data_IF_202801043301
#
_entry.id   IF_202801043301
#
_cell.length_a   1.000
_cell.length_b   1.000
_cell.length_c   1.000
_cell.angle_alpha   90.00
_cell.angle_beta   90.00
_cell.angle_gamma   90.00
#
_symmetry.space_group_name_H-M   'P 1'
#
loop_
_entity.id
_entity.type
_entity.pdbx_description
1 polymer ?
#
# COMPACT_ATOMS: atom_id res chain seq x y z
N UNK A 1 23.50 -0.77 -11.22
CA UNK A 1 22.86 -1.34 -12.63
C UNK A 1 22.94 -0.04 -13.83
N UNK A 2 23.36 0.02 -14.95
CA UNK A 2 23.58 0.72 -16.04
C UNK A 2 21.80 0.95 -16.79
N UNK A 3 21.90 2.45 -16.69
CA UNK A 3 20.33 2.46 -17.53
C UNK A 3 20.77 3.23 -18.84
N UNK A 4 20.32 2.72 -20.20
CA UNK A 4 20.99 3.52 -21.66
C UNK A 4 21.77 2.78 -22.28
N UNK A 5 22.40 3.73 -23.45
CA UNK A 5 23.12 3.00 -24.09
C UNK A 5 24.58 2.71 -24.08
N UNK A 6 24.84 1.53 -24.05
CA UNK A 6 25.96 0.39 -23.66
C UNK A 6 27.30 0.99 -24.88
N UNK A 7 26.28 0.80 -26.24
CA UNK A 7 27.41 0.57 -27.18
C UNK A 7 28.10 2.08 -27.94
N UNK A 8 27.52 3.51 -27.15
CA UNK A 8 28.10 4.41 -27.38
C UNK A 8 29.45 4.91 -26.08
N UNK A 9 29.38 4.48 -25.39
CA UNK A 9 30.27 4.78 -23.95
C UNK A 9 31.62 4.53 -24.26
N UNK A 10 32.87 4.98 -23.84
CA UNK A 10 34.06 4.68 -23.94
C UNK A 10 34.05 3.33 -23.26
N UNK A 11 35.15 2.51 -23.30
CA UNK A 11 35.53 1.58 -23.20
C UNK A 11 36.13 1.49 -21.77
N UNK A 12 36.98 2.20 -21.37
CA UNK A 12 36.67 2.33 -20.02
C UNK A 12 36.02 2.01 -19.03
N UNK A 13 35.18 3.35 -19.75
CA UNK A 13 33.71 3.49 -18.59
C UNK A 13 33.05 2.02 -18.70
N UNK A 14 32.87 1.33 -19.61
CA UNK A 14 31.80 -0.09 -20.25
C UNK A 14 32.57 -0.60 -18.74
N UNK A 15 33.85 -1.00 -18.65
CA UNK A 15 35.04 -2.18 -18.12
C UNK A 15 34.36 -1.74 -16.66
N UNK A 16 34.52 -0.52 -15.94
CA UNK A 16 34.17 0.24 -14.96
C UNK A 16 32.34 -0.27 -14.41
N UNK A 17 31.65 -0.23 -15.22
CA UNK A 17 29.99 -0.47 -15.33
C UNK A 17 30.22 -1.73 -14.87
N UNK A 18 30.87 -2.78 -16.47
CA UNK A 18 30.70 -3.96 -15.98
C UNK A 18 31.16 -4.82 -14.70
N UNK A 19 32.40 -3.98 -14.30
CA UNK A 19 33.22 -4.49 -12.87
C UNK A 19 32.31 -4.05 -12.11
N UNK A 20 31.76 -3.41 -11.80
CA UNK A 20 30.52 -2.84 -10.98
C UNK A 20 29.76 -4.00 -10.79
N UNK A 21 28.88 -4.30 -11.62
CA UNK A 21 27.75 -4.86 -11.84
C UNK A 21 28.23 -6.36 -11.51
N UNK A 22 29.52 -6.83 -11.74
CA UNK A 22 29.89 -7.98 -11.25
C UNK A 22 29.95 -8.20 -9.66
N UNK A 23 30.87 -7.48 -9.47
CA UNK A 23 31.13 -7.43 -7.66
C UNK A 23 29.85 -7.13 -7.21
N UNK A 24 29.06 -6.64 -7.36
CA UNK A 24 27.75 -6.15 -6.58
C UNK A 24 26.25 -7.31 -6.84
N UNK A 25 26.58 -7.77 -7.72
CA UNK A 25 25.59 -8.89 -7.89
C UNK A 25 24.72 -9.62 -6.85
N UNK A 26 25.66 -10.10 -6.13
CA UNK A 26 25.30 -10.97 -4.70
C UNK A 26 24.34 -9.77 -3.81
N UNK A 27 24.39 -8.80 -4.14
CA UNK A 27 23.71 -7.74 -3.00
C UNK A 27 22.29 -7.40 -3.58
N UNK A 28 21.26 -8.13 -2.86
CA UNK A 28 20.04 -8.23 -2.88
C UNK A 28 19.07 -7.01 -1.94
N UNK A 29 19.80 -6.31 -1.18
CA UNK A 29 19.13 -5.23 -0.15
C UNK A 29 18.83 -4.51 -0.71
N UNK A 30 19.68 -3.96 -1.68
CA UNK A 30 19.22 -2.50 -2.46
C UNK A 30 19.86 -2.72 -4.16
N UNK A 31 19.01 -2.18 -4.88
CA UNK A 31 19.63 -1.45 -6.13
C UNK A 31 19.47 -0.56 -6.64
N UNK A 32 21.02 0.12 -7.02
CA UNK A 32 21.34 0.92 -7.47
C UNK A 32 21.62 1.27 -8.75
N UNK A 33 20.80 2.69 -9.65
CA UNK A 33 21.00 2.46 -11.34
C UNK A 33 21.51 3.87 -11.52
N UNK A 34 22.17 3.71 -12.33
CA UNK A 34 23.11 4.99 -12.98
C UNK A 34 22.34 5.15 -14.41
N UNK A 35 21.61 5.92 -15.15
CA UNK A 35 21.40 6.28 -16.79
C UNK A 35 22.70 7.51 -16.73
N UNK A 36 23.27 6.49 -18.11
CA UNK A 36 24.28 7.54 -18.57
C UNK A 36 23.85 6.95 -19.87
N UNK A 37 24.33 8.20 -20.52
CA UNK A 37 23.86 8.23 -22.21
C UNK A 37 22.14 7.46 -22.61
N UNK A 38 21.50 8.16 -21.47
CA UNK A 38 19.74 7.53 -21.74
C UNK A 38 18.72 8.48 -22.17
N UNK A 39 18.05 8.04 -22.89
CA UNK A 39 16.47 9.06 -23.16
C UNK A 39 15.71 7.62 -23.27
N UNK A 40 14.51 8.65 -22.41
CA UNK A 40 13.56 7.71 -23.01
C UNK A 40 12.97 7.67 -24.08
N UNK A 41 12.79 8.74 -24.78
CA UNK A 41 12.28 8.49 -26.10
C UNK A 41 12.99 7.15 -27.08
N UNK A 42 14.38 7.05 -26.69
CA UNK A 42 15.51 6.58 -27.18
C UNK A 42 15.26 5.10 -27.08
N UNK A 43 14.99 4.62 -25.45
CA UNK A 43 14.72 3.64 -24.41
C UNK A 43 13.14 2.42 -24.88
N UNK A 44 12.13 3.83 -25.46
CA UNK A 44 11.13 2.86 -26.15
C UNK A 44 11.49 2.62 -27.82
N UNK A 45 12.05 3.40 -28.51
CA UNK A 45 12.47 3.23 -29.85
C UNK A 45 13.34 1.74 -29.94
N UNK A 46 13.99 1.28 -29.13
CA UNK A 46 14.73 0.16 -29.02
C UNK A 46 14.08 -0.71 -28.18
N UNK A 47 13.18 -0.71 -27.20
CA UNK A 47 12.05 -1.45 -26.62
C UNK A 47 11.25 -1.80 -28.33
N UNK A 48 10.72 -1.23 -28.79
CA UNK A 48 9.78 -1.13 -30.43
C UNK A 48 10.62 -1.71 -31.25
N UNK A 49 11.69 -1.88 -31.24
CA UNK A 49 12.47 -2.66 -32.21
C UNK A 49 12.71 -3.67 -32.21
N UNK A 50 13.04 -3.84 -30.51
CA UNK A 50 13.30 -5.42 -30.51
C UNK A 50 11.99 -6.15 -30.48
N UNK A 51 10.74 -6.05 -30.03
CA UNK A 51 9.51 -6.33 -30.16
C UNK A 51 9.11 -6.77 -31.64
N UNK A 52 9.82 -6.04 -32.55
CA UNK A 52 9.74 -5.79 -33.95
C UNK A 52 10.45 -7.49 -34.63
N UNK A 53 11.84 -7.32 -34.00
CA UNK A 53 12.71 -8.59 -34.21
C UNK A 53 12.48 -9.35 -34.36
N UNK A 54 11.76 -9.82 -32.79
CA UNK A 54 11.10 -10.97 -32.53
C UNK A 54 9.76 -11.23 -33.10
N UNK A 55 9.12 -10.66 -33.92
CA UNK A 55 8.27 -11.12 -34.63
C UNK A 55 6.80 -11.55 -33.60
N UNK A 56 7.15 -10.65 -32.44
CA UNK A 56 5.53 -10.99 -31.80
C UNK A 56 4.64 -10.26 -32.46
N UNK A 57 3.19 -11.19 -32.86
CA UNK A 57 1.88 -10.72 -33.34
C UNK A 57 1.44 -9.56 -32.09
N UNK A 58 -0.01 -8.47 -32.56
CA UNK A 58 -0.60 -7.59 -32.15
C UNK A 58 -1.24 -8.60 -30.52
N UNK A 59 -1.25 -9.48 -30.59
CA UNK A 59 -2.45 -10.32 -29.64
C UNK A 59 -0.95 -11.25 -28.55
N UNK A 60 0.29 -10.62 -28.61
CA UNK A 60 1.30 -11.11 -27.76
C UNK A 60 1.91 -10.16 -27.09
N UNK A 61 1.51 -8.70 -27.57
CA UNK A 61 2.12 -7.55 -26.99
C UNK A 61 1.10 -6.45 -26.65
N UNK A 62 1.37 -7.28 -24.96
CA UNK A 62 1.04 -6.37 -23.85
C UNK A 62 1.67 -5.64 -23.03
N UNK A 63 1.25 -4.81 -22.32
CA UNK A 63 1.79 -3.86 -21.35
C UNK A 63 3.13 -4.80 -20.14
N UNK A 64 3.14 -5.79 -20.21
CA UNK A 64 3.76 -6.94 -19.34
C UNK A 64 5.35 -6.89 -20.75
N UNK A 65 4.61 -7.44 -21.41
CA UNK A 65 5.50 -8.14 -22.96
C UNK A 65 6.42 -6.81 -23.16
N UNK A 66 5.54 -5.49 -23.68
CA UNK A 66 6.75 -4.37 -23.76
C UNK A 66 7.46 -4.22 -22.97
N UNK A 67 7.13 -3.93 -21.50
CA UNK A 67 7.98 -4.15 -20.46
C UNK A 67 9.75 -4.73 -20.32
N UNK A 68 9.24 -5.91 -20.39
CA UNK A 68 10.52 -7.21 -20.66
C UNK A 68 11.22 -6.81 -21.79
N UNK A 69 11.42 -5.30 -22.79
CA UNK A 69 12.24 -4.43 -23.56
C UNK A 69 12.78 -3.33 -23.12
N UNK A 70 12.19 -3.09 -22.20
CA UNK A 70 12.70 -1.90 -21.74
C UNK A 70 13.94 -1.85 -20.56
N UNK A 71 14.87 -0.73 -20.16
CA UNK A 71 16.00 -1.01 -19.59
C UNK A 71 15.67 -1.14 -18.20
N UNK A 72 14.88 -1.23 -17.77
CA UNK A 72 14.22 -1.32 -15.92
C UNK A 72 13.49 -3.28 -16.22
N UNK A 73 13.69 -3.74 -17.15
CA UNK A 73 13.19 -4.79 -17.41
C UNK A 73 13.35 -6.23 -16.16
N UNK A 74 14.80 -6.21 -15.89
CA UNK A 74 15.64 -6.99 -14.85
C UNK A 74 15.22 -6.16 -13.77
N UNK A 75 14.62 -4.89 -13.38
CA UNK A 75 14.66 -4.37 -11.87
C UNK A 75 13.37 -5.09 -10.93
N UNK A 76 13.62 -5.41 -9.77
CA UNK A 76 12.30 -5.73 -8.80
C UNK A 76 11.68 -4.90 -8.28
N UNK A 77 11.47 -4.00 -8.97
CA UNK A 77 10.53 -2.35 -8.67
C UNK A 77 10.62 -1.35 -9.96
N UNK A 78 10.37 -1.50 -11.10
CA UNK A 78 10.52 -1.48 -12.49
C UNK A 78 10.13 0.45 -12.63
N UNK A 79 9.00 0.55 -11.58
CA UNK A 79 8.34 1.83 -11.48
C UNK A 79 8.59 3.20 -10.36
N UNK A 80 8.89 4.56 -10.78
CA UNK A 80 9.17 4.99 -10.12
C UNK A 80 7.81 6.02 -9.09
N UNK A 81 8.55 5.60 -7.89
CA UNK A 81 7.56 5.77 -6.62
C UNK A 81 7.32 7.62 -6.79
N UNK A 82 9.05 7.61 -6.32
CA UNK A 82 9.39 9.68 -6.26
C UNK A 82 10.11 9.56 -7.31
N UNK A 83 9.87 10.91 -7.91
CA UNK A 83 10.87 11.62 -8.53
C UNK A 83 11.19 12.44 -8.09
N UNK A 84 12.58 12.90 -7.64
CA UNK A 84 13.07 14.24 -6.83
C UNK A 84 13.92 15.12 -7.97
N UNK A 85 13.92 16.13 -8.35
CA UNK A 85 14.81 16.86 -8.95
C UNK A 85 15.11 17.92 -8.48
N UNK A 86 16.38 18.41 -8.09
CA UNK A 86 17.19 19.81 -8.16
C UNK A 86 17.47 20.75 -8.95
N UNK A 87 17.81 21.96 -8.68
CA UNK A 87 17.97 22.79 -9.71
C UNK A 87 17.00 24.07 -9.87
N UNK A 88 15.82 23.48 -9.53
CA UNK A 88 14.21 24.44 -9.58
C UNK A 88 14.24 24.12 -10.94
N UNK A 89 14.56 22.85 -11.43
CA UNK A 89 13.52 22.52 -12.80
C UNK A 89 12.51 21.50 -12.19
N UNK A 90 11.47 22.39 -13.24
CA UNK A 90 10.22 21.30 -12.96
C UNK A 90 10.06 20.57 -14.49
N UNK A 91 10.81 19.49 -14.89
CA UNK A 91 11.00 18.87 -16.11
C UNK A 91 11.57 17.73 -15.92
N UNK A 92 10.59 16.30 -16.50
CA UNK A 92 11.83 15.47 -16.49
C UNK A 92 12.72 15.36 -17.23
N UNK A 93 13.26 15.88 -18.15
CA UNK A 93 13.86 16.05 -19.45
C UNK A 93 13.99 14.62 -19.97
N UNK A 94 12.98 13.52 -20.02
CA UNK A 94 12.80 12.32 -20.78
C UNK A 94 13.48 11.13 -20.20
N UNK A 95 13.50 11.49 -18.86
CA UNK A 95 13.96 10.27 -17.21
C UNK A 95 13.14 9.60 -17.80
N UNK A 96 13.10 8.36 -18.16
CA UNK A 96 11.97 7.08 -17.30
C UNK A 96 10.43 7.43 -17.50
N UNK A 97 10.11 8.05 -18.89
CA UNK A 97 8.91 8.57 -18.95
C UNK A 97 7.55 7.13 -19.22
N UNK A 98 7.79 6.07 -19.07
CA UNK A 98 7.02 5.00 -19.36
C UNK A 98 6.61 4.58 -17.75
N UNK A 99 7.89 4.65 -16.97
CA UNK A 99 7.88 3.81 -15.42
C UNK A 99 7.40 5.01 -15.04
N UNK A 100 7.41 6.23 -15.33
CA UNK A 100 6.56 7.62 -14.14
C UNK A 100 5.56 7.82 -14.64
N UNK A 101 4.60 7.10 -14.89
CA UNK A 101 3.76 6.98 -15.58
C UNK A 101 2.52 7.63 -13.95
N UNK A 102 2.52 6.99 -13.03
CA UNK A 102 2.14 7.31 -11.57
C UNK A 102 3.48 7.82 -10.85
N UNK A 103 4.62 8.14 -11.01
CA UNK A 103 5.07 8.90 -10.37
C UNK A 103 4.64 10.12 -9.61
N UNK A 104 5.40 10.20 -8.41
CA UNK A 104 4.97 11.61 -7.44
C UNK A 104 6.48 12.51 -7.75
N UNK A 105 5.85 14.09 -8.42
CA UNK A 105 7.25 14.80 -8.05
C UNK A 105 7.51 15.52 -7.21
N UNK A 106 8.82 15.71 -7.03
CA UNK A 106 8.92 16.68 -5.88
C UNK A 106 10.39 17.49 -6.75
N UNK A 107 10.09 18.55 -6.36
CA UNK A 107 10.84 19.71 -7.27
C UNK A 107 11.66 20.47 -5.84
N UNK A 108 13.57 20.44 -5.81
CA UNK A 108 13.75 20.59 -4.89
C UNK A 108 14.62 22.47 -5.59
N UNK A 109 14.49 23.00 -4.93
CA UNK A 109 15.21 24.57 -6.08
C UNK A 109 16.65 24.41 -6.04
N UNK A 110 17.21 23.83 -5.16
CA UNK A 110 18.65 24.35 -4.79
C UNK A 110 19.46 23.04 -5.62
N UNK A 111 20.55 23.32 -5.81
CA UNK A 111 21.31 22.38 -6.81
C UNK A 111 21.83 20.84 -6.47
N UNK A 112 22.24 19.83 -6.88
CA UNK A 112 22.51 18.25 -6.58
C UNK A 112 23.84 18.52 -5.37
N UNK A 113 24.44 19.56 -5.32
CA UNK A 113 25.48 19.73 -4.43
C UNK A 113 25.25 20.18 -2.80
N UNK A 114 24.12 20.90 -3.01
CA UNK A 114 23.27 21.40 -1.77
C UNK A 114 22.30 20.47 -1.35
N UNK A 115 22.18 19.40 -2.46
CA UNK A 115 20.81 18.18 -1.97
C UNK A 115 21.41 17.62 -0.61
N UNK A 116 21.06 17.98 0.59
CA UNK A 116 21.70 17.30 1.92
C UNK A 116 20.74 16.37 2.04
N UNK A 117 20.65 15.24 3.32
CA UNK A 117 19.69 13.96 3.63
C UNK A 117 18.98 15.04 4.91
N UNK A 118 19.10 16.29 4.73
CA UNK A 118 17.91 16.78 5.49
C UNK A 118 16.82 16.90 4.53
N UNK A 119 17.25 17.61 3.27
CA UNK A 119 16.53 17.88 2.17
C UNK A 119 15.84 16.58 1.52
N UNK A 120 16.66 15.39 1.39
CA UNK A 120 15.99 14.16 1.01
C UNK A 120 14.62 13.62 2.08
N UNK A 121 14.85 13.85 3.55
CA UNK A 121 13.94 13.54 4.57
C UNK A 121 12.86 14.50 4.39
N UNK A 122 13.01 15.54 3.63
CA UNK A 122 11.92 16.50 3.66
C UNK A 122 11.21 16.28 2.06
N UNK A 123 11.78 15.55 1.44
CA UNK A 123 11.01 15.37 0.09
C UNK A 123 9.92 14.02 0.20
N UNK A 124 10.83 12.88 1.17
CA UNK A 124 10.57 11.86 1.58
C UNK A 124 9.37 11.81 2.46
N UNK A 125 8.78 12.84 3.40
CA UNK A 125 8.19 12.91 4.35
C UNK A 125 6.92 13.84 3.57
N UNK A 126 7.08 14.76 2.81
CA UNK A 126 6.37 15.54 1.51
C UNK A 126 5.59 14.10 0.83
N UNK A 127 6.58 13.78 0.15
CA UNK A 127 5.54 11.75 -0.68
C UNK A 127 4.68 11.42 0.40
N UNK A 128 5.07 11.17 1.80
CA UNK A 128 4.23 10.73 2.50
C UNK A 128 3.29 10.88 2.67
N UNK A 129 2.71 11.97 2.62
CA UNK A 129 1.32 13.17 2.83
C UNK A 129 0.82 13.09 1.68
N UNK A 130 1.19 12.79 0.49
CA UNK A 130 0.34 12.65 -0.49
C UNK A 130 -0.38 11.46 -0.58
N UNK A 131 -1.78 11.41 -1.66
CA UNK A 131 -2.10 10.11 -1.77
C UNK A 131 -1.60 10.16 -3.51
N UNK A 132 -1.57 8.39 -3.26
CA UNK A 132 -1.29 7.94 -4.64
C UNK A 132 -2.62 7.47 -5.17
N UNK A 133 -3.70 7.73 -5.86
CA UNK A 133 -4.99 6.86 -6.91
C UNK A 133 -4.79 6.37 -7.67
N UNK A 134 -3.30 6.20 -8.49
CA UNK A 134 -2.93 5.05 -9.51
C UNK A 134 -4.39 4.92 -10.60
N UNK A 135 -4.49 6.12 -10.99
CA UNK A 135 -6.06 6.44 -12.03
C UNK A 135 -7.28 5.73 -11.28
N UNK A 136 -7.55 5.18 -9.52
CA UNK A 136 -8.74 4.85 -9.31
C UNK A 136 -9.64 6.33 -8.80
N UNK A 137 -10.54 6.16 -8.86
CA UNK A 137 -11.40 7.04 -8.83
C UNK A 137 -11.26 7.27 -7.26
N UNK A 138 -11.61 8.13 -6.18
CA UNK A 138 -11.56 8.60 -5.25
C UNK A 138 -12.50 7.53 -4.16
N UNK A 139 -11.77 6.85 -2.96
CA UNK A 139 -12.85 6.52 -2.44
C UNK A 139 -12.92 7.06 -1.26
N UNK A 140 -12.32 8.41 -1.23
CA UNK A 140 -12.54 9.52 -0.47
C UNK A 140 -14.83 10.09 -0.21
N UNK A 141 -15.44 9.54 -1.02
CA UNK A 141 -16.33 9.66 -1.20
C UNK A 141 -17.64 8.74 -0.38
N UNK A 142 -16.26 7.44 -0.17
CA UNK A 142 -17.18 6.72 0.26
C UNK A 142 -16.78 6.13 1.92
N UNK A 143 -15.30 6.65 2.43
CA UNK A 143 -15.19 6.74 3.53
C UNK A 143 -15.19 7.87 4.71
N UNK A 144 -15.66 8.61 4.49
CA UNK A 144 -16.45 10.16 5.65
C UNK A 144 -17.33 9.40 6.59
N UNK A 145 -16.45 8.98 7.39
CA UNK A 145 -16.64 8.44 9.01
C UNK A 145 -16.27 9.67 9.78
N UNK A 146 -17.30 9.55 10.83
CA UNK A 146 -16.72 10.15 12.12
C UNK A 146 -15.89 9.29 13.07
N UNK A 147 -14.30 9.50 13.52
CA UNK A 147 -13.44 8.69 14.14
C UNK A 147 -14.05 8.41 15.33
N UNK A 148 -14.60 9.56 16.18
CA UNK A 148 -15.22 9.43 17.29
C UNK A 148 -16.17 8.22 17.75
N UNK A 149 -17.29 8.88 16.50
CA UNK A 149 -18.40 7.80 16.40
C UNK A 149 -17.85 5.94 16.09
N UNK A 150 -17.46 5.89 15.46
CA UNK A 150 -16.60 4.74 14.77
C UNK A 150 -15.77 4.15 15.73
N UNK A 151 -15.22 4.50 16.47
CA UNK A 151 -14.31 4.18 17.82
C UNK A 151 -15.30 3.74 18.76
N UNK A 152 -16.08 4.95 19.49
CA UNK A 152 -17.15 4.17 20.16
C UNK A 152 -17.96 2.81 20.10
N UNK A 153 -18.53 2.82 18.55
CA UNK A 153 -19.28 2.15 17.97
C UNK A 153 -18.05 0.37 18.61
N UNK A 154 -16.85 0.76 18.05
CA UNK A 154 -16.10 -0.53 18.07
C UNK A 154 -15.97 -0.81 19.49
N UNK A 155 -15.76 0.18 20.20
CA UNK A 155 -15.49 -0.50 21.99
C UNK A 155 -16.93 -0.92 22.13
N UNK A 156 -17.88 -0.62 22.40
CA UNK A 156 -19.31 -1.20 22.65
C UNK A 156 -19.84 -2.34 21.52
N UNK A 157 -18.97 -2.69 20.70
CA UNK A 157 -19.38 -4.19 19.51
C UNK A 157 -18.60 -5.35 20.87
N UNK A 158 -17.07 -4.36 20.96
CA UNK A 158 -16.15 -5.23 21.55
C UNK A 158 -16.25 -5.73 23.01
N UNK A 159 -17.36 -5.04 23.61
CA UNK A 159 -17.74 -5.06 25.14
C UNK A 159 -19.13 -6.27 25.09
N UNK A 160 -19.83 -6.40 24.13
CA UNK A 160 -20.95 -6.66 23.69
C UNK A 160 -20.64 -8.32 23.52
N UNK A 161 -19.23 -8.73 22.41
CA UNK A 161 -19.19 -9.86 22.09
C UNK A 161 -18.28 -10.36 23.60
N UNK A 162 -17.72 -9.71 24.57
CA UNK A 162 -17.62 -10.20 25.31
C UNK A 162 -17.82 -10.91 26.49
N UNK A 163 -19.03 -10.20 26.50
CA UNK A 163 -19.92 -10.50 27.49
C UNK A 163 -21.11 -11.69 26.97
N UNK A 164 -20.90 -12.01 25.45
CA UNK A 164 -21.65 -12.98 24.89
C UNK A 164 -23.00 -12.78 24.24
N UNK A 165 -23.33 -11.33 24.65
CA UNK A 165 -24.34 -10.42 24.20
C UNK A 165 -24.99 -10.57 22.72
N UNK A 166 -25.36 -11.69 21.73
CA UNK A 166 -25.27 -12.14 20.62
C UNK A 166 -26.29 -11.02 20.18
N UNK A 167 -27.11 -10.40 20.39
CA UNK A 167 -27.82 -9.80 19.75
C UNK A 167 -27.63 -8.07 19.86
N UNK A 168 -27.07 -7.85 20.97
CA UNK A 168 -26.46 -6.53 21.35
C UNK A 168 -25.62 -5.94 20.11
N UNK A 169 -24.43 -6.97 20.07
CA UNK A 169 -23.25 -6.96 19.47
C UNK A 169 -23.75 -7.14 18.27
N UNK A 170 -24.40 -7.86 17.37
CA UNK A 170 -25.20 -7.48 16.11
C UNK A 170 -25.33 -6.24 15.68
N UNK A 171 -26.46 -5.92 16.46
CA UNK A 171 -26.90 -4.37 15.91
C UNK A 171 -25.93 -2.73 16.40
N UNK A 172 -24.89 -3.23 17.12
CA UNK A 172 -23.80 -2.37 17.46
C UNK A 172 -22.56 -2.66 15.78
N UNK A 173 -22.77 -3.82 15.58
CA UNK A 173 -21.52 -3.77 14.56
C UNK A 173 -22.43 -3.49 13.04
N UNK A 174 -23.76 -3.74 12.84
CA UNK A 174 -24.56 -3.04 11.79
C UNK A 174 -24.49 -1.65 11.83
N UNK A 175 -24.69 -0.66 13.17
CA UNK A 175 -23.88 0.42 13.26
C UNK A 175 -22.52 0.95 12.94
N UNK A 176 -21.94 -0.04 13.13
CA UNK A 176 -20.04 0.37 12.93
C UNK A 176 -19.62 0.21 11.41
N UNK A 177 -20.33 -0.89 10.99
CA UNK A 177 -20.28 -1.07 9.38
C UNK A 177 -20.84 0.25 8.21
N UNK A 178 -22.20 0.44 8.67
CA UNK A 178 -23.00 1.99 8.23
C UNK A 178 -22.04 2.90 8.40
N UNK A 179 -21.08 3.56 9.77
CA UNK A 179 -20.35 4.72 9.86
C UNK A 179 -19.27 4.38 9.03
N UNK A 180 -18.87 3.39 9.45
CA UNK A 180 -17.23 3.12 9.07
C UNK A 180 -17.23 3.44 7.09
N UNK A 181 -18.59 2.81 6.79
CA UNK A 181 -18.23 2.43 4.69
C UNK A 181 -19.07 3.33 4.66
N UNK A 182 -19.92 3.98 5.12
CA UNK A 182 -21.34 4.67 4.55
C UNK A 182 -21.95 4.17 3.98
N UNK A 183 -22.18 2.90 4.53
CA UNK A 183 -23.02 2.05 3.53
C UNK A 183 -24.57 2.46 3.67
N UNK A 184 -25.26 1.80 2.66
CA UNK A 184 -27.11 1.60 2.80
C UNK A 184 -27.73 1.11 4.14
N UNK A 185 -28.97 1.07 4.51
CA UNK A 185 -29.40 0.60 5.95
C UNK A 185 -29.22 -0.64 5.35
N UNK A 186 -29.93 -1.49 4.22
CA UNK A 186 -29.75 -2.81 3.57
C UNK A 186 -28.21 -2.92 3.50
N UNK A 187 -27.27 -2.83 2.84
CA UNK A 187 -26.04 -3.62 2.77
C UNK A 187 -25.64 -3.20 4.20
N UNK A 188 -25.59 -1.95 4.54
CA UNK A 188 -24.63 -2.24 6.19
C UNK A 188 -25.22 -3.51 6.96
N UNK A 189 -27.07 -4.02 7.24
CA UNK A 189 -27.35 -5.04 7.40
C UNK A 189 -26.89 -6.28 6.99
N UNK A 190 -26.33 -6.74 5.83
CA UNK A 190 -25.92 -7.22 5.64
C UNK A 190 -24.50 -7.85 5.79
N UNK A 191 -23.09 -6.78 5.62
CA UNK A 191 -22.42 -6.34 5.95
C UNK A 191 -21.81 -6.40 6.80
N UNK A 192 -22.69 -5.86 8.24
CA UNK A 192 -22.71 -6.26 9.57
C UNK A 192 -22.93 -7.48 10.05
N UNK A 193 -24.23 -8.18 9.31
CA UNK A 193 -24.53 -9.80 10.22
C UNK A 193 -23.20 -10.57 9.52
N UNK A 194 -22.39 -10.22 8.46
CA UNK A 194 -21.15 -11.14 8.23
C UNK A 194 -20.35 -11.18 9.26
N UNK A 195 -20.20 -9.96 9.48
CA UNK A 195 -18.72 -9.07 10.02
C UNK A 195 -19.33 -9.76 12.17
N UNK A 196 -20.20 -9.58 12.37
CA UNK A 196 -21.02 -10.00 13.73
C UNK A 196 -20.73 -11.97 14.05
N UNK A 197 -21.19 -12.21 12.66
CA UNK A 197 -20.89 -13.73 12.41
C UNK A 197 -18.91 -13.81 12.73
N UNK A 198 -18.35 -13.32 11.98
CA UNK A 198 -17.08 -13.40 12.14
C UNK A 198 -16.58 -13.85 13.12
N UNK A 199 -17.24 -12.33 14.07
CA UNK A 199 -16.55 -11.82 15.17
C UNK A 199 -16.83 -13.03 16.46
N UNK A 200 -18.16 -13.46 16.52
CA UNK A 200 -18.80 -14.97 17.25
C UNK A 200 -17.25 -16.07 16.97
N UNK A 201 -17.29 -16.25 15.55
CA UNK A 201 -16.37 -17.26 15.42
C UNK A 201 -14.77 -17.41 15.67
N UNK A 202 -14.53 -16.08 15.79
CA UNK A 202 -13.08 -15.68 16.03
C UNK A 202 -12.85 -15.99 17.85
N UNK A 203 -14.46 -15.57 18.11
CA UNK A 203 -14.11 -15.72 19.88
C UNK A 203 -14.40 -17.41 19.98
N UNK A 204 -15.25 -18.10 18.84
CA UNK A 204 -14.77 -19.17 19.85
C UNK A 204 -13.51 -19.89 18.74
N UNK A 205 -12.88 -19.66 18.76
CA UNK A 205 -11.32 -19.75 17.71
C UNK A 205 -11.68 -20.70 16.41
N UNK A 206 -13.13 -20.52 15.81
CA UNK A 206 -13.46 -21.23 14.54
C UNK A 206 -12.87 -20.59 13.55
N UNK A 207 -11.43 -20.14 13.36
CA UNK A 207 -10.79 -18.94 12.79
C UNK A 207 -11.13 -19.29 11.02
N UNK A 208 -11.60 -20.15 10.17
CA UNK A 208 -11.58 -20.54 9.30
C UNK A 208 -12.96 -19.94 8.57
N UNK A 209 -13.91 -20.46 9.53
CA UNK A 209 -15.38 -20.14 9.41
C UNK A 209 -15.58 -18.41 10.06
N UNK A 210 -14.87 -17.77 10.75
CA UNK A 210 -14.34 -16.27 10.88
C UNK A 210 -13.88 -15.74 9.36
N UNK A 211 -12.52 -16.37 8.93
CA UNK A 211 -12.07 -15.74 7.61
C UNK A 211 -13.61 -16.17 6.18
N UNK A 212 -13.98 -17.02 6.16
CA UNK A 212 -14.89 -16.88 5.43
C UNK A 212 -16.14 -16.05 5.67
N UNK A 213 -16.83 -15.63 7.13
CA UNK A 213 -17.66 -14.35 7.74
C UNK A 213 -17.03 -13.11 6.83
N UNK A 214 -15.85 -12.80 7.29
CA UNK A 214 -15.55 -11.60 6.68
C UNK A 214 -14.92 -11.32 5.92
N UNK A 215 -14.62 -12.69 5.07
CA UNK A 215 -14.52 -12.40 3.35
C UNK A 215 -15.86 -12.07 3.08
N UNK A 216 -17.21 -12.03 2.91
CA UNK A 216 -18.46 -11.71 2.63
C UNK A 216 -18.57 -10.40 3.24
N UNK A 217 -18.66 -10.00 4.38
CA UNK A 217 -18.34 -8.73 4.62
C UNK A 217 -17.52 -8.25 3.52
N UNK A 218 -16.30 -8.26 3.29
CA UNK A 218 -15.70 -7.53 2.57
C UNK A 218 -15.78 -7.42 1.25
N UNK A 219 -16.64 -8.71 0.75
CA UNK A 219 -17.28 -8.89 -0.98
C UNK A 219 -18.13 -7.27 -1.11
N UNK A 220 -19.36 -7.14 -0.01
CA UNK A 220 -19.88 -6.14 0.16
C UNK A 220 -19.46 -5.09 0.12
N UNK A 221 -18.79 -4.58 0.87
CA UNK A 221 -18.24 -3.02 0.50
C UNK A 221 -17.11 -3.07 -0.14
N UNK A 222 -16.63 -4.20 -1.04
CA UNK A 222 -15.63 -4.09 -2.09
C UNK A 222 -16.45 -3.75 -3.01
N UNK A 223 -17.82 -4.30 -3.47
CA UNK A 223 -18.77 -4.40 -4.75
C UNK A 223 -19.28 -2.84 -4.81
N UNK A 224 -19.75 -2.10 -3.29
CA UNK A 224 -20.71 -1.55 -3.21
C UNK A 224 -19.62 0.02 -2.96
N UNK A 225 -18.13 -0.22 -2.83
CA UNK A 225 -17.51 0.82 -2.38
C UNK A 225 -16.47 1.27 -3.91
N UNK A 226 -16.68 -0.09 -4.88
CA UNK A 226 -15.62 -0.04 -5.62
C UNK A 226 -14.42 0.03 -5.35
N UNK A 227 -14.09 -0.55 -4.13
CA UNK A 227 -12.51 -0.62 -3.77
C UNK A 227 -11.43 -1.83 -4.31
N UNK A 228 -10.44 -1.50 -4.34
CA UNK A 228 -9.44 -2.23 -5.50
C UNK A 228 -8.69 -3.57 -4.49
N UNK A 229 -9.10 -4.06 -3.49
CA UNK A 229 -8.73 -4.86 -2.63
C UNK A 229 -9.30 -6.22 -2.56
N UNK A 230 -8.66 -6.99 -2.18
CA UNK A 230 -8.82 -8.51 -2.64
C UNK A 230 -9.59 -9.50 -1.20
N UNK A 231 -10.79 -9.08 -0.99
CA UNK A 231 -11.59 -9.92 -0.07
C UNK A 231 -11.46 -11.30 0.66
N UNK A 232 -11.09 -11.77 0.40
CA UNK A 232 -10.38 -13.09 1.03
C UNK A 232 -9.25 -12.87 2.05
N UNK A 233 -8.14 -11.44 0.99
CA UNK A 233 -6.54 -11.45 1.60
C UNK A 233 -7.11 -10.79 2.96
N UNK A 234 -8.02 -9.49 2.55
CA UNK A 234 -7.94 -8.35 4.24
C UNK A 234 -8.99 -9.52 5.07
N UNK A 235 -10.13 -10.22 4.63
CA UNK A 235 -10.49 -11.23 5.92
C UNK A 235 -9.05 -12.18 6.86
N UNK A 236 -8.60 -12.66 5.70
CA UNK A 236 -7.30 -13.39 6.08
C UNK A 236 -6.56 -12.31 7.38
N UNK A 237 -5.92 -11.09 7.13
CA UNK A 237 -5.17 -10.33 7.62
C UNK A 237 -6.48 -9.64 8.42
N UNK A 238 -7.46 -9.60 8.58
CA UNK A 238 -8.15 -9.34 9.78
C UNK A 238 -8.10 -10.29 11.04
N UNK A 239 -8.59 -11.11 10.67
CA UNK A 239 -8.84 -12.47 11.25
C UNK A 239 -7.58 -12.90 12.05
N UNK A 240 -6.28 -12.98 11.13
CA UNK A 240 -4.93 -13.69 11.81
C UNK A 240 -4.40 -12.20 13.21
N UNK A 241 -5.28 -10.76 12.53
CA UNK A 241 -4.70 -9.79 13.86
C UNK A 241 -5.58 -10.43 15.14
N UNK A 242 -6.71 -11.10 15.08
CA UNK A 242 -7.61 -11.86 16.59
C UNK A 242 -6.93 -12.76 16.94
N UNK A 243 -6.25 -13.60 15.89
CA UNK A 243 -5.53 -14.85 16.45
C UNK A 243 -4.24 -14.90 17.04
N UNK A 244 -4.01 -15.02 18.72
CA UNK A 244 -2.87 -15.08 19.06
C UNK A 244 -1.83 -16.23 18.13
N UNK A 245 -2.07 -16.87 17.93
CA UNK A 245 -1.48 -18.57 17.43
C UNK A 245 -1.24 -18.31 16.04
N UNK A 246 -1.63 -17.00 15.28
CA UNK A 246 -1.15 -16.44 13.57
C UNK A 246 0.55 -16.32 14.07
N UNK A 247 1.08 -15.65 15.05
CA UNK A 247 1.75 -14.75 15.45
C UNK A 247 3.09 -15.48 16.22
N UNK A 248 3.66 -16.51 15.26
CA UNK A 248 5.43 -17.03 15.95
C UNK A 248 6.24 -15.70 15.92
N UNK A 249 6.10 -14.46 16.56
CA UNK A 249 7.04 -13.90 16.26
C UNK A 249 7.21 -12.90 18.00
N UNK A 250 8.71 -13.15 18.27
CA UNK A 250 8.88 -12.38 19.46
C UNK A 250 8.00 -11.53 19.53
N UNK A 251 7.93 -11.06 21.22
CA UNK A 251 7.31 -9.99 21.71
C UNK A 251 7.31 -8.88 21.58
N UNK A 252 5.40 -8.58 20.73
CA UNK A 252 5.62 -7.06 19.93
C UNK A 252 5.54 -6.73 19.22
N UNK A 253 6.70 -7.19 18.07
CA UNK A 253 7.10 -6.77 16.70
C UNK A 253 6.22 -7.15 15.64
N UNK A 254 5.61 -8.31 15.65
CA UNK A 254 5.08 -9.05 14.57
C UNK A 254 3.58 -9.17 14.37
N UNK A 255 2.95 -8.07 15.58
CA UNK A 255 1.55 -7.66 15.64
C UNK A 255 1.70 -6.55 14.64
N UNK A 256 2.67 -5.63 14.90
CA UNK A 256 2.76 -3.86 14.53
C UNK A 256 2.65 -4.20 12.97
N UNK A 257 3.62 -4.95 12.24
CA UNK A 257 3.90 -5.23 10.83
C UNK A 257 2.42 -6.04 10.60
N UNK A 258 2.49 -6.79 11.03
CA UNK A 258 0.73 -7.35 10.47
C UNK A 258 -0.87 -5.89 10.25
N UNK A 259 -0.56 -5.30 11.09
CA UNK A 259 -1.63 -3.98 11.35
C UNK A 259 -0.98 -3.14 9.87
N UNK A 260 0.14 -3.18 10.24
CA UNK A 260 0.85 -2.31 8.76
C UNK A 260 0.47 -2.82 7.55
N UNK A 261 0.43 -3.97 7.23
CA UNK A 261 0.22 -4.99 5.95
C UNK A 261 -1.21 -4.93 5.38
N UNK A 262 -2.17 -4.90 6.87
CA UNK A 262 -3.71 -5.19 6.72
C UNK A 262 -3.98 -3.96 5.97
N UNK A 263 -3.24 -2.59 7.09
CA UNK A 263 -4.10 -1.81 6.52
C UNK A 263 -3.45 -0.74 5.11
N UNK A 264 -2.32 -1.56 4.65
CA UNK A 264 -1.91 -0.89 3.08
C UNK A 264 -2.67 -1.49 2.02
N UNK A 265 -2.93 -2.88 2.13
CA UNK A 265 -3.80 -3.37 1.14
C UNK A 265 -5.25 -3.27 1.56
N UNK A 266 -5.60 -2.91 2.60
CA UNK A 266 -7.08 -2.48 2.58
C UNK A 266 -7.43 -1.34 2.09
N UNK A 267 -6.63 -0.31 2.11
CA UNK A 267 -6.78 1.28 2.19
C UNK A 267 -5.84 1.83 1.02
N UNK A 268 -5.36 0.61 -0.02
CA UNK A 268 -3.93 1.24 -1.20
C UNK A 268 -2.78 1.99 -0.57
N UNK A 269 -2.57 2.00 1.08
CA UNK A 269 -1.33 3.44 1.14
C UNK A 269 0.43 2.10 1.40
N UNK A 270 1.17 2.88 0.86
CA UNK A 270 2.22 2.24 0.75
C UNK A 270 2.27 1.79 2.51
N UNK A 271 3.36 1.18 2.94
CA UNK A 271 3.73 0.85 4.37
C UNK A 271 4.06 1.54 5.38
N UNK A 272 4.42 2.65 4.91
CA UNK A 272 5.53 3.86 5.45
C UNK A 272 3.46 4.63 6.14
N UNK A 273 2.67 5.08 4.95
CA UNK A 273 1.49 5.82 4.92
C UNK A 273 1.10 4.68 6.09
N UNK A 274 0.81 3.60 5.76
CA UNK A 274 0.08 3.13 7.08
C UNK A 274 0.92 3.28 8.09
N UNK A 275 1.95 3.68 8.99
CA UNK A 275 2.80 3.00 10.00
C UNK A 275 2.79 3.93 11.25
N UNK A 276 1.44 5.20 11.00
CA UNK A 276 0.99 5.70 12.24
C UNK A 276 0.08 5.01 12.62
N UNK A 277 -1.27 4.73 11.85
CA UNK A 277 -2.58 3.79 12.14
C UNK A 277 -1.95 2.92 12.80
N UNK A 278 -1.06 1.91 12.05
CA UNK A 278 -1.23 0.65 12.35
C UNK A 278 -0.16 0.74 13.66
N UNK A 279 0.82 1.24 14.36
CA UNK A 279 1.23 1.33 15.63
C UNK A 279 0.27 2.09 16.33
N UNK A 280 -0.87 2.71 16.17
CA UNK A 280 -1.96 3.21 17.36
C UNK A 280 -2.95 1.65 17.16
N UNK A 281 -3.42 1.35 15.97
CA UNK A 281 -4.17 0.16 15.84
C UNK A 281 -3.81 -1.25 17.05
N UNK A 282 -2.21 -1.34 16.81
CA UNK A 282 -1.59 -2.28 17.65
C UNK A 282 -1.56 -2.25 19.51
N UNK A 283 -1.30 -0.92 19.33
CA UNK A 283 -1.79 -0.27 20.68
C UNK A 283 -2.89 -0.25 21.41
N UNK A 284 -4.00 0.04 20.83
CA UNK A 284 -5.36 -0.42 20.98
C UNK A 284 -6.08 -1.78 21.13
N UNK A 285 -5.13 -2.55 20.43
CA UNK A 285 -5.39 -3.99 20.54
C UNK A 285 -4.98 -4.48 21.96
N UNK A 286 -3.63 -3.74 22.50
CA UNK A 286 -3.02 -4.20 23.64
C UNK A 286 -3.45 -4.02 24.52
N UNK A 287 -3.95 -2.22 24.11
CA UNK A 287 -4.10 -1.55 25.71
C UNK A 287 -5.52 -2.26 26.64
N UNK A 288 -5.31 -1.74 28.15
CA UNK A 288 -6.56 -1.85 29.09
C UNK A 288 -7.62 -1.34 28.89
N UNK A 289 -8.96 -1.18 29.23
CA UNK A 289 -9.98 -0.44 28.87
C UNK A 289 -10.20 0.89 28.82
N UNK A 290 -9.54 1.54 30.03
CA UNK A 290 -9.22 2.63 30.14
C UNK A 290 -8.42 3.77 29.05
N UNK A 291 -7.58 3.08 28.73
CA UNK A 291 -7.15 3.44 27.80
C UNK A 291 -6.87 3.40 26.18
N UNK A 292 -8.04 2.34 26.38
CA UNK A 292 -8.07 1.48 24.40
C UNK A 292 -9.15 2.91 24.22
N UNK A 293 -9.81 3.41 24.70
CA UNK A 293 -10.93 4.28 23.62
C UNK A 293 -9.82 6.20 22.91
N UNK A 294 -9.23 6.09 24.20
CA UNK A 294 -8.04 7.25 23.27
C UNK A 294 -7.51 6.73 22.37
N UNK A 295 -7.08 5.84 22.46
CA UNK A 295 -6.14 5.04 21.81
C UNK A 295 -6.84 4.37 20.11
N UNK A 296 -8.17 4.24 20.44
CA UNK A 296 -9.11 4.07 19.04
C UNK A 296 -9.44 5.31 18.00
N UNK A 297 -9.52 6.22 18.92
CA UNK A 297 -9.96 7.76 18.72
C UNK A 297 -8.85 7.82 17.51
N UNK A 298 -7.60 8.07 18.34
CA UNK A 298 -6.21 8.45 17.39
C UNK A 298 -6.04 7.91 16.14
N UNK A 299 -6.47 6.03 16.27
CA UNK A 299 -6.27 5.58 15.14
C UNK A 299 -7.32 5.73 14.20
N UNK A 300 -8.38 5.92 14.48
CA UNK A 300 -9.32 6.28 13.18
C UNK A 300 -8.93 8.11 12.66
N UNK A 301 -8.48 8.88 13.44
CA UNK A 301 -7.94 9.92 13.18
C UNK A 301 -6.88 9.42 12.29
N UNK A 302 -5.69 9.04 12.50
CA UNK A 302 -4.49 8.34 11.59
C UNK A 302 -5.01 7.88 10.29
N UNK A 303 -6.10 6.92 10.48
CA UNK A 303 -6.59 6.24 9.90
C UNK A 303 -7.34 7.66 8.45
N UNK A 304 -8.06 8.19 9.05
CA UNK A 304 -8.60 9.38 8.43
C UNK A 304 -8.16 10.29 7.48
N UNK A 305 -6.82 10.73 8.20
CA UNK A 305 -6.05 12.04 7.82
C UNK A 305 -5.22 11.08 6.12
N UNK A 306 -5.29 9.64 6.13
CA UNK A 306 -4.90 8.89 5.00
C UNK A 306 -5.65 8.90 3.89
N UNK A 307 -7.05 8.29 4.47
CA UNK A 307 -8.08 7.93 3.09
C UNK A 307 -8.97 8.86 3.23
N UNK A 308 -9.12 9.52 3.79
CA UNK A 308 -10.43 11.12 3.99
C UNK A 308 -9.71 12.25 2.56
#
# INVERSE_FOLDING_TARGET
MHLGRKDRLPKDVMEHIERLERETKEYARHTFNIALDYGGRDEILRAVRKVISKQLTVDQLDTKTFESYLDTADQPYPYVDLFIRTSGEQRTSGLLPWQMDYAEYYFEPDHLPDFTPEKLREAILDFSRRRRRFGANDAEEHLKFNPKIVADLEIRFRHQLAIGEKGRLRDLVIKYVREHYGLSKDLAKQAGMAMARGLVYGQEKEWDKAKEAMEGMYEIVQKTLKLAFEPEMIARFEVDLWNPSSHKATKGQGNEELWRKYLAEKFRLSTFQAAKAAHLGWLANTAEDDHKKGLLEKFYWALKERVA
#
